data_IF_982940389828
#
_entry.id   IF_982940389828
#
_cell.length_a   1.000
_cell.length_b   1.000
_cell.length_c   1.000
_cell.angle_alpha   90.00
_cell.angle_beta   90.00
_cell.angle_gamma   90.00
#
_symmetry.space_group_name_H-M   'P 1'
#
loop_
_entity.id
_entity.type
_entity.pdbx_description
1 polymer ?
#
# COMPACT_ATOMS: atom_id res chain seq x y z
N UNK A 1 2.49 -27.39 -15.93
CA UNK A 1 2.01 -27.77 -14.45
C UNK A 1 3.16 -27.72 -13.23
N UNK A 2 2.97 -26.55 -12.46
CA UNK A 2 3.78 -26.07 -11.42
C UNK A 2 3.35 -28.21 -10.50
N UNK A 3 5.00 -28.26 -10.50
CA UNK A 3 4.84 -29.69 -9.55
C UNK A 3 5.16 -28.98 -8.22
N UNK A 4 4.18 -28.65 -7.38
CA UNK A 4 4.75 -28.51 -5.53
C UNK A 4 5.35 -29.18 -5.43
N UNK A 5 6.60 -29.16 -4.84
CA UNK A 5 7.60 -30.13 -3.99
C UNK A 5 6.74 -30.07 -3.05
N UNK A 6 6.32 -30.76 -2.09
CA UNK A 6 5.61 -31.36 -0.87
C UNK A 6 7.03 -32.14 -0.02
N UNK A 7 7.41 -31.31 0.79
CA UNK A 7 8.26 -32.47 2.14
C UNK A 7 7.22 -33.43 2.85
N UNK A 8 7.61 -34.69 2.40
CA UNK A 8 6.55 -35.73 3.40
C UNK A 8 7.18 -36.15 4.29
N UNK A 9 7.15 -36.15 5.25
CA UNK A 9 7.86 -36.73 6.50
C UNK A 9 6.93 -38.31 6.44
N UNK A 10 8.04 -39.33 7.07
CA UNK A 10 7.76 -40.48 6.85
C UNK A 10 6.56 -40.66 8.42
N UNK A 11 5.22 -41.55 7.82
CA UNK A 11 4.71 -41.51 9.06
C UNK A 11 4.73 -41.88 10.64
N UNK A 12 5.06 -41.13 11.60
CA UNK A 12 4.75 -41.25 13.07
C UNK A 12 3.73 -42.07 13.94
N UNK A 13 4.10 -42.86 14.11
CA UNK A 13 3.32 -43.71 15.41
C UNK A 13 3.06 -43.83 16.52
N UNK A 14 2.27 -43.34 17.40
CA UNK A 14 2.14 -44.09 19.16
C UNK A 14 1.15 -44.91 19.42
N UNK A 15 1.05 -45.69 20.33
CA UNK A 15 0.10 -46.24 21.04
C UNK A 15 0.06 -45.81 22.45
N UNK A 16 -1.17 -45.81 22.22
CA UNK A 16 -2.10 -45.36 23.65
C UNK A 16 -3.24 -46.60 24.27
N UNK A 17 -3.45 -46.63 25.24
CA UNK A 17 -4.22 -47.78 25.05
C UNK A 17 -4.50 -48.74 24.54
N UNK A 18 -3.38 -49.26 23.91
CA UNK A 18 -3.42 -50.56 23.10
C UNK A 18 -3.80 -50.50 21.65
N UNK A 19 -4.43 -48.54 20.82
CA UNK A 19 -4.27 -48.38 19.73
C UNK A 19 -3.05 -47.77 19.35
N UNK A 20 -2.59 -48.40 18.36
CA UNK A 20 -1.78 -47.21 17.73
C UNK A 20 -1.85 -46.63 16.56
N UNK A 21 -2.04 -45.76 16.30
CA UNK A 21 -1.77 -44.40 15.43
C UNK A 21 -0.81 -44.19 14.54
N UNK A 22 -0.87 -44.14 13.73
CA UNK A 22 -0.04 -43.56 12.78
C UNK A 22 -0.29 -42.23 11.85
N UNK A 23 0.30 -40.95 11.95
CA UNK A 23 -0.21 -39.67 11.05
C UNK A 23 1.21 -39.38 10.35
N UNK A 24 0.68 -38.86 9.05
CA UNK A 24 1.70 -38.36 8.10
C UNK A 24 1.40 -36.79 8.27
N UNK A 25 2.42 -35.81 8.34
CA UNK A 25 2.24 -34.33 8.10
C UNK A 25 3.04 -34.41 7.05
N UNK A 26 2.73 -32.91 6.22
CA UNK A 26 3.40 -32.39 5.16
C UNK A 26 3.21 -30.98 5.25
N UNK A 27 4.31 -30.54 4.67
CA UNK A 27 4.41 -29.22 4.87
C UNK A 27 4.01 -28.58 3.60
N UNK A 28 3.33 -27.63 2.53
CA UNK A 28 3.77 -27.14 1.55
C UNK A 28 4.38 -26.07 1.34
N UNK A 29 5.39 -25.98 0.19
CA UNK A 29 6.52 -25.14 0.07
C UNK A 29 5.91 -23.18 0.08
N UNK A 30 4.59 -23.23 0.26
CA UNK A 30 4.43 -22.06 0.15
C UNK A 30 3.66 -21.32 1.27
N UNK A 31 3.38 -21.69 2.08
CA UNK A 31 2.79 -21.88 3.27
C UNK A 31 3.03 -21.67 4.48
N UNK A 32 4.61 -22.57 5.06
CA UNK A 32 5.24 -23.17 5.55
C UNK A 32 4.43 -23.40 7.22
N UNK A 33 3.06 -23.98 6.84
CA UNK A 33 2.79 -24.99 7.70
C UNK A 33 2.73 -26.67 7.61
N UNK A 34 2.30 -27.42 8.52
CA UNK A 34 2.65 -28.31 8.71
C UNK A 34 0.65 -28.84 8.55
N UNK A 35 0.68 -29.79 7.87
CA UNK A 35 -0.61 -30.55 7.69
C UNK A 35 -1.02 -32.01 7.80
N UNK A 36 -2.09 -32.40 8.70
CA UNK A 36 -2.27 -33.53 8.53
C UNK A 36 -2.70 -34.22 7.12
N UNK A 37 -2.17 -35.27 6.29
CA UNK A 37 -2.16 -35.57 5.46
C UNK A 37 -2.43 -36.88 4.94
N UNK A 38 -2.42 -37.51 6.24
CA UNK A 38 -2.89 -39.36 6.46
C UNK A 38 -2.82 -39.34 7.84
N UNK A 39 -3.90 -39.82 8.32
CA UNK A 39 -4.24 -40.99 9.39
C UNK A 39 -4.44 -42.38 9.23
N UNK A 40 -4.07 -43.21 9.90
CA UNK A 40 -4.10 -44.66 9.97
C UNK A 40 -4.05 -45.09 11.23
N UNK A 41 -5.07 -45.90 11.62
CA UNK A 41 -4.99 -47.19 13.33
C UNK A 41 -3.92 -48.41 12.79
N UNK A 42 -3.41 -49.25 14.03
CA UNK A 42 -3.37 -50.31 13.44
C UNK A 42 -4.57 -50.80 12.54
N UNK A 43 -4.00 -52.74 11.89
CA UNK A 43 -5.29 -53.06 11.60
C UNK A 43 -6.38 -53.79 12.33
N UNK A 44 -6.53 -53.71 13.35
CA UNK A 44 -7.29 -54.44 14.72
C UNK A 44 -8.30 -53.55 14.61
N UNK A 45 -7.91 -51.95 14.97
CA UNK A 45 -8.95 -51.16 15.10
C UNK A 45 -9.58 -50.51 14.02
N UNK A 46 -8.59 -50.46 13.19
CA UNK A 46 -9.03 -49.83 11.96
C UNK A 46 -10.19 -50.61 11.30
N UNK A 47 -10.12 -52.28 11.11
CA UNK A 47 -11.56 -53.01 11.24
C UNK A 47 -12.47 -52.94 11.96
N UNK A 48 -12.30 -52.79 13.41
CA UNK A 48 -13.35 -52.91 14.57
C UNK A 48 -14.33 -51.54 14.44
N UNK A 49 -13.66 -50.43 14.10
CA UNK A 49 -14.00 -49.08 14.23
C UNK A 49 -14.11 -48.47 12.53
N UNK A 50 -14.58 -49.37 11.76
CA UNK A 50 -14.75 -48.86 10.74
C UNK A 50 -15.89 -48.39 10.01
N UNK A 51 -16.95 -48.30 10.87
CA UNK A 51 -18.49 -47.35 10.86
C UNK A 51 -18.21 -46.32 11.31
N UNK A 52 -17.26 -45.95 12.33
CA UNK A 52 -17.15 -44.12 12.75
C UNK A 52 -15.96 -43.46 12.25
N UNK A 53 -14.62 -44.33 12.08
CA UNK A 53 -14.00 -44.05 12.03
C UNK A 53 -13.46 -43.13 10.98
N UNK A 54 -14.44 -43.42 9.63
CA UNK A 54 -14.44 -42.28 8.27
C UNK A 54 -14.22 -40.90 8.85
N UNK A 55 -16.06 -40.74 10.06
CA UNK A 55 -16.32 -39.33 10.02
C UNK A 55 -15.12 -38.80 11.24
N UNK A 56 -14.87 -39.58 11.74
CA UNK A 56 -14.12 -38.80 13.33
C UNK A 56 -12.71 -38.54 12.48
N UNK A 57 -11.69 -38.99 11.30
CA UNK A 57 -10.62 -38.67 10.87
C UNK A 57 -11.42 -37.49 9.92
N UNK A 58 -12.46 -37.58 9.07
CA UNK A 58 -12.56 -36.11 8.46
C UNK A 58 -12.85 -35.02 9.22
N UNK A 59 -13.19 -35.08 10.55
CA UNK A 59 -13.35 -34.20 11.37
C UNK A 59 -11.95 -33.39 11.86
N UNK A 60 -10.79 -34.48 12.01
CA UNK A 60 -9.26 -34.01 11.98
C UNK A 60 -9.40 -33.25 11.09
N UNK A 61 -9.27 -33.73 10.06
CA UNK A 61 -8.51 -33.40 8.92
C UNK A 61 -9.20 -31.76 8.41
N UNK A 62 -10.26 -31.32 8.62
CA UNK A 62 -11.08 -30.21 9.12
C UNK A 62 -10.41 -29.29 9.96
N UNK A 63 -10.10 -29.70 11.21
CA UNK A 63 -9.44 -29.23 12.15
C UNK A 63 -8.03 -28.93 12.00
N UNK A 64 -7.43 -30.19 11.32
CA UNK A 64 -5.86 -29.73 11.70
C UNK A 64 -5.28 -30.13 12.45
N UNK A 65 -6.13 -30.55 14.07
CA UNK A 65 -5.81 -30.84 15.05
C UNK A 65 -6.61 -31.94 15.38
N UNK A 66 -6.57 -32.14 17.08
CA UNK A 66 -7.32 -33.58 17.57
C UNK A 66 -7.96 -32.66 19.02
N UNK A 67 -7.55 -31.20 18.83
CA UNK A 67 -8.28 -30.19 20.31
C UNK A 67 -9.40 -29.58 19.22
N UNK A 68 -10.61 -30.08 20.70
CA UNK A 68 -11.61 -29.13 20.12
C UNK A 68 -12.45 -30.32 18.85
N UNK A 69 -11.81 -31.73 18.44
CA UNK A 69 -13.14 -32.53 17.46
C UNK A 69 -13.75 -33.07 18.54
N UNK A 70 -15.07 -32.75 18.64
CA UNK A 70 -15.72 -33.82 19.36
C UNK A 70 -15.95 -35.19 18.24
N UNK A 71 -15.90 -35.94 19.88
CA UNK A 71 -16.26 -37.20 19.84
C UNK A 71 -17.76 -37.70 18.59
N UNK A 72 -17.47 -38.71 18.19
CA UNK A 72 -18.91 -39.52 17.34
C UNK A 72 -20.30 -40.31 18.35
N UNK A 73 -21.25 -39.56 18.14
CA UNK A 73 -22.33 -40.17 18.93
C UNK A 73 -22.61 -41.49 18.74
N UNK A 74 -22.49 -42.56 19.94
CA UNK A 74 -23.12 -43.56 19.77
C UNK A 74 -21.19 -44.09 20.21
N UNK A 75 -20.29 -43.70 19.95
CA UNK A 75 -19.42 -44.01 20.05
C UNK A 75 -18.54 -43.27 20.46
N UNK A 76 -18.59 -42.57 21.75
CA UNK A 76 -17.86 -41.33 22.49
C UNK A 76 -16.67 -41.96 23.17
N UNK A 77 -16.62 -42.91 23.71
CA UNK A 77 -15.48 -43.74 24.51
C UNK A 77 -14.47 -44.35 23.30
N UNK A 78 -15.04 -45.01 22.33
CA UNK A 78 -13.82 -45.28 21.42
C UNK A 78 -13.57 -44.45 20.63
N UNK A 79 -13.85 -42.97 20.63
CA UNK A 79 -13.62 -41.91 19.47
C UNK A 79 -12.71 -40.98 20.21
N UNK A 80 -12.57 -40.95 22.12
CA UNK A 80 -11.59 -40.78 22.42
C UNK A 80 -10.43 -41.62 22.61
N UNK A 81 -10.57 -42.49 22.68
CA UNK A 81 -9.29 -43.51 22.42
C UNK A 81 -8.50 -42.99 21.46
N UNK A 82 -9.20 -43.25 20.80
CA UNK A 82 -8.68 -42.91 18.89
C UNK A 82 -8.45 -41.20 18.65
N UNK A 83 -8.38 -40.18 19.37
CA UNK A 83 -8.01 -39.02 19.64
C UNK A 83 -7.08 -39.05 20.09
N UNK A 84 -6.83 -39.67 21.29
CA UNK A 84 -6.05 -39.76 21.94
C UNK A 84 -4.45 -40.43 21.56
N UNK A 85 -4.69 -41.22 20.80
CA UNK A 85 -3.74 -41.95 20.14
C UNK A 85 -3.27 -41.56 19.00
N UNK A 86 -4.09 -40.77 18.37
CA UNK A 86 -3.90 -39.87 17.08
C UNK A 86 -3.07 -38.71 17.70
N UNK A 87 -3.43 -37.74 19.00
CA UNK A 87 -2.97 -36.73 19.44
C UNK A 87 -1.12 -37.21 19.85
N UNK A 88 -0.80 -38.18 20.50
CA UNK A 88 0.17 -38.79 21.11
C UNK A 88 0.86 -39.14 19.63
N UNK A 89 0.92 -39.47 18.63
CA UNK A 89 1.21 -39.83 17.48
C UNK A 89 1.84 -38.09 16.39
N UNK A 90 1.10 -37.36 16.52
CA UNK A 90 1.49 -35.72 16.58
C UNK A 90 2.21 -35.28 17.36
N UNK A 91 2.16 -35.63 18.58
CA UNK A 91 3.09 -34.94 19.63
C UNK A 91 4.21 -35.71 19.65
N UNK A 92 4.28 -36.83 19.25
CA UNK A 92 5.47 -37.45 18.56
C UNK A 92 6.63 -36.83 17.28
N UNK A 93 5.48 -36.52 16.48
CA UNK A 93 5.79 -35.38 15.46
C UNK A 93 6.73 -34.31 15.71
N UNK A 94 5.97 -33.26 16.44
CA UNK A 94 6.29 -32.52 17.38
C UNK A 94 6.40 -31.91 18.35
N UNK A 95 8.16 -32.80 18.29
CA UNK A 95 8.95 -32.05 19.77
C UNK A 95 9.06 -30.96 20.33
N UNK A 96 9.01 -29.90 19.97
CA UNK A 96 9.68 -28.74 20.06
C UNK A 96 8.16 -28.04 19.73
N UNK A 97 7.90 -26.68 20.56
CA UNK A 97 7.31 -25.72 20.42
C UNK A 97 7.46 -25.22 19.01
N UNK A 98 6.67 -24.38 18.33
CA UNK A 98 6.99 -23.28 17.00
C UNK A 98 7.73 -22.33 17.81
N UNK A 99 9.11 -21.35 17.14
CA UNK A 99 9.78 -20.54 18.26
C UNK A 99 8.97 -19.20 17.91
N UNK A 100 9.32 -18.09 18.42
CA UNK A 100 8.61 -17.07 18.03
C UNK A 100 9.37 -15.87 17.56
N UNK A 101 8.72 -14.95 16.60
CA UNK A 101 9.73 -14.32 15.80
C UNK A 101 9.50 -12.95 15.67
N UNK A 102 10.06 -12.09 16.38
CA UNK A 102 9.53 -10.87 15.92
C UNK A 102 10.64 -9.67 15.77
N UNK A 103 10.28 -8.84 15.40
CA UNK A 103 11.33 -7.97 14.67
C UNK A 103 11.57 -6.25 15.20
N UNK A 104 12.24 -5.94 15.15
CA UNK A 104 12.73 -4.88 15.45
C UNK A 104 13.34 -3.45 14.93
N UNK A 105 13.00 -2.37 14.06
CA UNK A 105 11.09 -1.87 14.60
C UNK A 105 10.69 -2.38 13.86
N UNK A 106 9.52 -3.15 14.35
CA UNK A 106 8.05 -3.47 13.37
C UNK A 106 7.36 -2.07 12.17
N UNK A 107 7.51 -2.62 11.39
CA UNK A 107 6.75 -2.10 10.33
C UNK A 107 6.06 -2.52 9.02
N UNK A 108 5.21 -1.97 8.83
CA UNK A 108 4.78 -2.55 7.32
C UNK A 108 5.64 -2.34 5.90
N UNK A 109 6.01 -1.84 6.03
CA UNK A 109 7.00 -1.27 4.94
C UNK A 109 8.82 -0.71 5.64
N UNK A 110 9.72 -1.14 5.55
CA UNK A 110 11.24 -0.36 5.10
C UNK A 110 11.40 0.28 4.41
N UNK A 111 12.53 1.19 4.41
CA UNK A 111 13.04 2.02 3.93
C UNK A 111 14.24 1.18 3.58
N UNK A 112 14.59 1.08 1.57
CA UNK A 112 16.24 0.55 1.49
C UNK A 112 17.23 0.80 2.73
N UNK A 113 18.12 -0.25 2.67
CA UNK A 113 18.91 -0.35 4.00
C UNK A 113 18.64 -0.33 5.46
N UNK A 114 17.47 -0.04 5.34
CA UNK A 114 17.00 -0.34 7.26
C UNK A 114 17.38 -1.36 7.52
N UNK A 115 18.09 -1.52 8.63
CA UNK A 115 18.53 -2.62 9.31
C UNK A 115 17.89 -2.93 10.37
N UNK A 116 17.21 -4.05 10.61
CA UNK A 116 15.96 -4.78 11.13
C UNK A 116 16.44 -6.10 12.27
N UNK A 117 16.79 -5.85 13.53
CA UNK A 117 16.80 -6.59 14.30
C UNK A 117 15.75 -7.92 14.60
N UNK A 118 15.99 -9.39 14.37
CA UNK A 118 15.42 -9.90 14.45
C UNK A 118 15.80 -10.73 15.61
N UNK A 119 14.36 -11.20 16.52
CA UNK A 119 14.84 -11.87 17.89
C UNK A 119 13.75 -12.82 17.79
N UNK A 120 14.91 -14.72 17.75
CA UNK A 120 13.93 -15.60 18.27
C UNK A 120 13.71 -16.21 19.37
N UNK A 121 12.65 -16.71 19.45
CA UNK A 121 12.65 -17.56 21.47
C UNK A 121 11.75 -18.94 20.85
N UNK A 122 12.38 -19.74 21.85
CA UNK A 122 11.83 -21.23 21.49
C UNK A 122 10.82 -21.62 23.13
N UNK A 123 9.62 -21.89 23.68
CA UNK A 123 9.24 -21.84 24.86
C UNK A 123 9.80 -23.12 25.29
N UNK A 124 10.13 -23.99 24.47
CA UNK A 124 10.42 -25.39 24.94
C UNK A 124 12.30 -25.25 25.26
N UNK A 125 12.25 -25.56 26.59
CA UNK A 125 13.46 -25.64 27.54
C UNK A 125 14.50 -26.81 26.61
N UNK A 126 15.62 -26.40 26.35
CA UNK A 126 16.68 -26.94 25.49
C UNK A 126 16.30 -27.24 23.68
N UNK A 127 15.53 -26.41 23.49
CA UNK A 127 15.57 -26.70 22.22
C UNK A 127 16.38 -25.98 21.54
N UNK A 128 17.13 -25.91 20.41
CA UNK A 128 17.87 -24.98 19.45
C UNK A 128 16.86 -24.76 18.31
N UNK A 129 17.25 -23.23 17.93
CA UNK A 129 16.66 -22.78 16.76
C UNK A 129 17.57 -22.61 15.68
N UNK A 130 17.13 -22.92 14.52
CA UNK A 130 17.31 -22.86 12.77
C UNK A 130 16.69 -21.77 12.44
N UNK A 131 17.32 -21.00 11.63
CA UNK A 131 16.52 -20.06 10.84
C UNK A 131 17.21 -19.65 9.22
N UNK A 132 16.28 -19.41 8.63
CA UNK A 132 16.85 -19.20 7.03
C UNK A 132 16.48 -17.50 6.83
N UNK A 133 16.90 -17.10 5.95
CA UNK A 133 16.21 -15.68 5.17
C UNK A 133 16.57 -16.08 3.39
N UNK A 134 15.68 -15.22 2.96
CA UNK A 134 15.42 -15.61 1.53
C UNK A 134 14.84 -14.02 1.18
N UNK A 135 15.76 -13.67 -0.12
CA UNK A 135 15.67 -12.69 -0.53
C UNK A 135 14.98 -12.25 -1.78
N UNK A 136 13.71 -11.74 -1.71
CA UNK A 136 12.91 -11.96 -3.43
C UNK A 136 13.53 -11.74 -4.54
N UNK A 137 14.59 -11.10 -4.53
CA UNK A 137 15.43 -10.24 -5.96
C UNK A 137 15.98 -12.18 -6.07
N UNK A 138 15.84 -12.68 -5.62
CA UNK A 138 17.26 -13.91 -5.76
C UNK A 138 16.10 -15.47 -6.19
N UNK A 139 14.59 -15.29 -5.43
CA UNK A 139 13.77 -16.67 -5.63
C UNK A 139 13.32 -16.59 -6.43
N UNK A 140 14.07 -17.05 -7.37
CA UNK A 140 13.31 -18.37 -8.70
C UNK A 140 12.53 -19.37 -8.63
N UNK A 141 11.27 -19.04 -8.07
CA UNK A 141 9.80 -19.82 -8.08
C UNK A 141 10.23 -21.01 -7.15
N UNK A 142 11.55 -21.95 -6.97
CA UNK A 142 11.32 -23.09 -6.18
C UNK A 142 12.46 -23.02 -5.13
N UNK A 143 13.04 -21.88 -4.78
CA UNK A 143 13.97 -22.05 -4.02
C UNK A 143 13.54 -21.78 -2.57
N UNK A 144 12.92 -21.73 -2.50
CA UNK A 144 12.32 -21.43 -0.31
C UNK A 144 13.49 -22.21 0.25
N UNK A 145 14.47 -21.28 1.06
CA UNK A 145 15.20 -22.25 2.01
C UNK A 145 14.40 -22.90 3.60
N UNK A 146 14.25 -24.13 3.41
CA UNK A 146 13.82 -24.81 4.82
C UNK A 146 14.77 -24.64 5.65
N UNK A 147 14.55 -24.05 7.29
CA UNK A 147 15.31 -23.87 8.08
C UNK A 147 15.68 -25.23 8.52
N UNK A 148 15.03 -26.32 8.35
CA UNK A 148 15.12 -27.67 8.92
C UNK A 148 16.05 -28.37 7.80
N UNK A 149 16.51 -27.82 7.02
CA UNK A 149 17.40 -28.60 6.20
C UNK A 149 18.88 -27.53 5.81
N UNK A 150 18.65 -26.58 5.85
CA UNK A 150 19.76 -25.75 5.02
C UNK A 150 19.64 -24.31 6.50
N UNK A 151 18.95 -24.20 7.55
CA UNK A 151 18.95 -23.46 8.15
C UNK A 151 20.40 -23.22 9.16
N UNK A 152 20.49 -21.55 9.69
CA UNK A 152 21.66 -21.52 10.52
C UNK A 152 20.94 -21.28 11.41
N UNK A 153 21.65 -21.78 13.23
CA UNK A 153 22.03 -22.21 14.13
C UNK A 153 21.85 -20.99 14.97
N UNK A 154 20.68 -20.35 15.74
CA UNK A 154 20.11 -18.81 15.77
C UNK A 154 21.06 -19.21 17.14
N UNK A 155 22.06 -18.13 17.89
CA UNK A 155 22.35 -17.81 18.87
C UNK A 155 22.29 -16.54 19.66
N UNK A 156 22.18 -15.09 19.04
CA UNK A 156 21.68 -14.25 19.63
C UNK A 156 20.90 -13.09 18.25
N UNK A 157 20.39 -12.36 18.67
CA UNK A 157 19.43 -12.06 17.59
C UNK A 157 20.28 -11.48 16.43
N UNK A 158 20.26 -11.19 15.01
CA UNK A 158 20.49 -10.39 14.19
C UNK A 158 19.93 -9.73 12.89
N UNK A 159 20.81 -8.84 12.47
CA UNK A 159 20.31 -7.60 11.65
C UNK A 159 19.97 -8.31 10.15
N UNK A 160 18.75 -8.20 9.85
CA UNK A 160 18.47 -8.13 8.51
C UNK A 160 18.07 -7.09 7.55
N UNK A 161 19.00 -7.00 6.15
CA UNK A 161 18.89 -5.58 5.24
C UNK A 161 18.42 -6.15 4.15
N UNK A 162 18.02 -4.72 3.43
CA UNK A 162 18.01 -4.95 1.73
C UNK A 162 18.95 -3.86 0.95
N UNK A 163 19.94 -4.28 0.69
CA UNK A 163 20.89 -3.16 0.20
C UNK A 163 20.83 -2.92 -1.31
N UNK A 164 19.56 -2.66 -1.78
CA UNK A 164 19.41 -2.93 -3.38
C UNK A 164 18.11 -1.49 -3.49
N UNK A 165 18.63 -0.88 -4.49
CA UNK A 165 17.55 0.10 -5.11
C UNK A 165 16.41 -0.14 -6.03
N UNK A 166 16.33 -1.69 -6.15
CA UNK A 166 15.02 -2.56 -6.41
C UNK A 166 13.73 -3.06 -5.40
N UNK A 167 14.15 -2.69 -4.21
CA UNK A 167 13.66 -3.17 -3.07
C UNK A 167 13.30 -4.71 -3.10
N UNK A 168 11.92 -5.21 -2.17
CA UNK A 168 11.72 -6.53 -2.55
C UNK A 168 11.54 -6.70 -1.13
N UNK A 169 11.34 -8.13 -0.93
CA UNK A 169 10.85 -8.95 0.13
C UNK A 169 11.97 -9.25 0.80
N UNK A 170 11.86 -9.79 2.14
CA UNK A 170 12.80 -10.80 3.14
C UNK A 170 12.06 -11.72 3.54
N UNK A 171 12.53 -12.96 3.64
CA UNK A 171 10.96 -13.91 4.10
C UNK A 171 12.53 -14.28 4.91
N UNK A 172 11.81 -14.70 6.33
CA UNK A 172 12.58 -15.17 7.77
C UNK A 172 11.87 -16.33 7.96
N UNK A 173 12.08 -17.30 7.97
CA UNK A 173 11.85 -18.81 8.77
C UNK A 173 12.25 -18.92 9.24
N UNK A 174 11.71 -19.46 10.48
CA UNK A 174 12.74 -20.47 11.74
C UNK A 174 11.82 -21.74 11.96
N UNK A 175 12.99 -22.92 13.03
CA UNK A 175 11.81 -23.51 13.25
C UNK A 175 12.71 -24.17 14.64
N UNK A 176 12.13 -24.71 15.62
CA UNK A 176 12.90 -25.32 16.74
C UNK A 176 13.18 -26.94 16.31
N UNK A 177 14.55 -27.32 17.21
CA UNK A 177 14.58 -28.69 16.76
C UNK A 177 15.15 -29.15 18.69
N UNK A 178 14.43 -30.46 19.04
CA UNK A 178 14.71 -30.87 20.08
C UNK A 178 14.64 -32.71 20.43
N UNK A 179 16.26 -33.15 20.21
CA UNK A 179 16.00 -35.02 20.56
C UNK A 179 16.05 -35.08 18.81
N UNK A 180 16.21 -34.62 18.00
CA UNK A 180 16.38 -35.01 16.64
C UNK A 180 15.39 -34.31 16.09
N UNK A 181 14.37 -34.21 16.85
CA UNK A 181 12.55 -33.71 15.95
C UNK A 181 12.42 -32.20 15.58
N UNK A 182 12.12 -31.98 14.46
CA UNK A 182 11.63 -30.19 14.51
C UNK A 182 10.08 -30.03 15.11
N UNK A 183 10.34 -28.68 15.02
CA UNK A 183 8.82 -28.26 15.74
C UNK A 183 8.20 -27.44 14.38
N UNK A 184 7.30 -27.41 13.79
CA UNK A 184 6.39 -26.48 13.04
C UNK A 184 7.52 -24.97 12.65
N UNK A 185 7.34 -24.37 11.47
CA UNK A 185 7.98 -23.48 10.65
C UNK A 185 7.36 -22.03 11.08
N UNK A 186 7.77 -21.49 11.61
CA UNK A 186 7.10 -19.59 11.76
C UNK A 186 7.99 -19.00 10.77
N UNK A 187 6.97 -17.67 10.03
CA UNK A 187 7.40 -17.29 8.66
C UNK A 187 6.96 -15.87 9.34
N UNK A 188 8.14 -14.53 9.01
CA UNK A 188 8.15 -13.26 8.43
C UNK A 188 8.53 -13.17 7.50
N UNK A 189 7.76 -12.00 7.14
CA UNK A 189 7.95 -11.23 5.83
C UNK A 189 7.78 -9.83 5.91
N UNK A 190 9.40 -9.66 5.45
CA UNK A 190 9.29 -8.01 5.38
C UNK A 190 9.22 -7.46 4.16
N UNK A 191 8.57 -6.34 4.07
CA UNK A 191 8.55 -5.64 3.02
C UNK A 191 9.57 -4.67 2.56
N UNK A 192 10.65 -4.42 1.77
CA UNK A 192 11.51 -2.90 1.60
C UNK A 192 11.02 -2.32 0.74
N UNK A 193 10.87 -0.29 0.71
CA UNK A 193 10.54 0.01 -0.42
C UNK A 193 11.75 0.13 -1.26
N UNK A 194 11.53 0.68 -2.87
CA UNK A 194 12.59 0.80 -3.53
C UNK A 194 13.26 1.31 -2.92
N UNK A 195 14.88 1.33 -3.21
CA UNK A 195 15.69 2.10 -2.39
C UNK A 195 16.19 3.43 -3.09
N UNK A 196 17.26 3.87 -2.41
CA UNK A 196 17.94 5.16 -3.16
C UNK A 196 19.22 4.91 -3.12
N UNK A 197 20.53 5.41 -3.70
CA UNK A 197 21.61 5.11 -3.74
C UNK A 197 21.97 6.10 -2.84
N UNK A 198 22.67 5.89 -2.05
CA UNK A 198 23.76 6.75 -1.02
C UNK A 198 24.03 8.43 -1.87
N UNK A 199 23.79 9.34 -1.18
CA UNK A 199 23.32 10.96 -2.07
C UNK A 199 22.05 11.35 -2.87
N UNK A 200 21.31 10.31 -2.41
CA UNK A 200 19.49 10.44 -3.03
C UNK A 200 19.10 11.78 -2.62
N UNK A 201 20.07 12.27 -2.19
CA UNK A 201 18.84 13.32 -1.34
C UNK A 201 20.18 14.97 -0.83
N UNK A 202 19.94 15.92 -2.04
CA UNK A 202 20.75 17.18 -1.31
C UNK A 202 19.90 17.98 -0.96
N UNK A 203 20.05 18.44 0.44
CA UNK A 203 19.97 19.70 0.94
C UNK A 203 20.74 20.99 1.07
N UNK A 204 20.80 22.01 0.58
CA UNK A 204 21.76 23.21 0.87
C UNK A 204 22.98 22.49 0.40
N UNK A 205 23.60 21.67 -0.15
CA UNK A 205 25.14 21.25 -0.73
C UNK A 205 25.24 19.87 0.76
N UNK A 206 24.23 19.84 1.61
CA UNK A 206 24.81 18.58 2.02
C UNK A 206 23.83 17.15 1.60
N UNK A 207 24.37 16.12 1.75
CA UNK A 207 23.99 14.51 1.21
C UNK A 207 23.38 13.97 2.17
N UNK A 208 22.29 13.67 1.69
CA UNK A 208 20.99 12.63 2.53
C UNK A 208 21.03 11.29 2.40
N UNK A 209 21.00 10.30 3.20
CA UNK A 209 20.84 9.13 2.78
C UNK A 209 19.10 8.19 2.69
N UNK A 210 18.33 9.29 3.34
CA UNK A 210 17.01 9.03 3.91
C UNK A 210 15.96 10.45 3.68
N UNK A 211 15.21 10.02 2.80
CA UNK A 211 14.20 11.06 2.80
C UNK A 211 13.59 11.66 4.13
N UNK A 212 13.28 10.82 5.11
CA UNK A 212 13.94 11.82 6.71
C UNK A 212 14.11 12.60 6.82
N UNK A 213 15.45 12.54 6.68
CA UNK A 213 16.99 13.27 7.00
C UNK A 213 16.60 14.72 6.28
N UNK A 214 16.67 14.13 5.08
CA UNK A 214 16.20 15.36 4.38
C UNK A 214 15.33 16.70 4.29
N UNK A 215 13.90 15.45 4.40
CA UNK A 215 12.15 16.31 5.11
C UNK A 215 13.05 17.05 6.07
N UNK A 216 13.42 16.87 7.09
CA UNK A 216 14.06 17.53 8.37
C UNK A 216 15.02 18.47 8.14
N UNK A 217 15.62 18.60 7.04
CA UNK A 217 16.87 19.43 7.46
C UNK A 217 16.44 20.39 6.42
N UNK A 218 15.33 20.27 5.68
CA UNK A 218 15.41 21.93 4.73
C UNK A 218 14.46 22.52 5.38
N UNK A 219 14.99 23.94 5.34
CA UNK A 219 14.84 25.29 5.24
C UNK A 219 13.87 25.93 4.40
N UNK A 220 12.79 26.90 5.59
CA UNK A 220 11.43 27.68 4.56
C UNK A 220 12.62 28.00 3.27
N UNK A 221 11.41 27.82 2.28
CA UNK A 221 11.84 28.10 0.98
C UNK A 221 13.46 27.77 0.53
N UNK A 222 13.64 26.39 1.01
CA UNK A 222 15.53 25.94 0.45
C UNK A 222 14.70 25.18 -0.67
N UNK A 223 15.27 23.56 -0.82
CA UNK A 223 15.39 22.51 -2.08
C UNK A 223 15.74 21.48 -1.01
N UNK A 224 14.91 20.90 -1.64
CA UNK A 224 15.24 18.88 -1.44
C UNK A 224 15.57 18.38 -2.96
N UNK A 225 16.78 18.63 -3.39
CA UNK A 225 17.10 17.90 -4.39
C UNK A 225 17.46 16.24 -5.47
N UNK A 226 16.54 16.03 -5.92
CA UNK A 226 16.68 14.50 -5.90
C UNK A 226 17.45 13.70 -6.73
N UNK A 227 18.29 12.99 -6.33
CA UNK A 227 19.49 12.22 -7.23
C UNK A 227 19.27 11.01 -7.96
N UNK A 228 17.79 10.47 -7.31
CA UNK A 228 17.84 9.56 -7.84
C UNK A 228 16.01 9.34 -7.78
N UNK A 229 15.44 7.68 -8.08
CA UNK A 229 14.14 8.03 -7.85
C UNK A 229 13.88 7.32 -6.69
N UNK A 230 12.76 8.07 -5.79
CA UNK A 230 12.26 7.79 -4.53
C UNK A 230 11.10 7.26 -4.70
N UNK A 231 11.16 6.47 -4.19
CA UNK A 231 9.18 6.02 -2.92
C UNK A 231 9.12 6.47 -1.60
N UNK A 232 8.26 6.84 -1.51
CA UNK A 232 7.69 7.41 -0.09
C UNK A 232 6.51 6.13 0.92
N UNK A 233 6.95 6.03 1.67
CA UNK A 233 6.00 5.00 2.35
C UNK A 233 4.77 5.33 2.91
N UNK A 234 3.87 4.93 3.87
CA UNK A 234 3.01 5.46 4.89
C UNK A 234 3.57 6.15 5.88
N UNK A 235 4.68 5.96 6.32
CA UNK A 235 5.92 6.45 7.70
C UNK A 235 6.13 7.96 7.19
N UNK A 236 6.31 8.10 6.01
CA UNK A 236 7.39 9.23 5.80
C UNK A 236 6.28 10.55 5.41
N UNK A 237 7.03 11.39 5.64
CA UNK A 237 6.21 12.98 5.73
C UNK A 237 6.54 13.69 4.90
N UNK A 238 6.18 14.30 4.06
CA UNK A 238 6.26 15.60 3.66
C UNK A 238 6.93 17.03 4.15
N UNK A 239 8.03 18.09 3.87
CA UNK A 239 8.34 18.93 4.78
C UNK A 239 7.69 19.50 5.33
N UNK A 240 7.65 20.28 6.73
CA UNK A 240 6.98 20.46 7.48
C UNK A 240 7.14 22.34 7.35
N UNK A 241 8.02 22.55 6.43
CA UNK A 241 8.15 24.04 6.12
C UNK A 241 7.82 24.13 4.61
N UNK A 242 7.83 25.54 3.87
CA UNK A 242 7.52 25.96 2.45
C UNK A 242 9.03 25.51 1.91
N UNK A 243 8.80 24.80 0.45
CA UNK A 243 10.32 24.39 -0.22
C UNK A 243 9.80 23.67 -1.46
N UNK A 244 11.06 23.29 -1.72
CA UNK A 244 11.14 22.92 -3.33
C UNK A 244 11.63 21.42 -3.83
N UNK A 245 10.37 20.65 -4.12
CA UNK A 245 11.10 19.33 -4.47
C UNK A 245 11.61 19.46 -6.01
N UNK A 246 12.95 18.71 -6.45
CA UNK A 246 13.20 18.99 -8.00
C UNK A 246 14.68 18.02 -8.04
N UNK A 247 14.17 17.16 -8.92
CA UNK A 247 15.50 16.44 -9.76
C UNK A 247 16.49 17.35 -9.85
N UNK A 248 18.24 16.80 -9.56
CA UNK A 248 19.33 17.30 -9.64
C UNK A 248 19.79 17.99 -10.91
N UNK A 249 19.42 17.54 -11.82
CA UNK A 249 20.05 17.93 -13.63
C UNK A 249 18.55 18.49 -13.97
N UNK A 250 18.61 19.61 -14.81
CA UNK A 250 17.80 19.57 -16.20
C UNK A 250 16.66 18.64 -16.66
N UNK A 251 18.15 17.44 -17.51
CA UNK A 251 17.72 16.73 -18.14
C UNK A 251 16.75 15.34 -17.78
N UNK A 252 17.28 14.90 -16.33
CA UNK A 252 16.68 13.57 -15.97
C UNK A 252 15.46 13.88 -14.86
N UNK A 253 14.21 13.23 -14.95
CA UNK A 253 13.28 13.79 -14.48
C UNK A 253 13.11 12.24 -13.55
N UNK A 254 13.78 12.26 -11.85
CA UNK A 254 13.82 11.41 -11.02
C UNK A 254 12.40 11.41 -10.57
N UNK A 255 11.94 9.96 -10.70
CA UNK A 255 10.59 9.42 -9.75
C UNK A 255 10.43 9.64 -8.88
N UNK A 256 9.08 10.11 -8.48
CA UNK A 256 8.72 10.99 -7.04
C UNK A 256 7.15 10.03 -6.97
N UNK A 257 7.83 8.80 -6.14
CA UNK A 257 6.36 8.04 -5.77
C UNK A 257 5.80 7.38 -4.32
N UNK A 258 5.10 6.97 -4.54
CA UNK A 258 4.47 6.43 -3.07
C UNK A 258 3.17 6.75 -2.56
N UNK A 259 2.76 6.20 -1.53
CA UNK A 259 1.61 5.89 -0.94
C UNK A 259 0.51 7.82 -0.78
N UNK A 260 -0.46 7.78 -0.39
CA UNK A 260 -0.79 9.05 -0.36
C UNK A 260 -0.23 9.91 0.82
N UNK A 261 -0.19 11.32 0.50
CA UNK A 261 0.72 12.21 1.05
C UNK A 261 -0.20 13.27 1.37
N UNK A 262 -0.08 13.71 3.02
CA UNK A 262 -0.72 15.12 3.09
C UNK A 262 0.03 15.78 3.31
N UNK A 263 0.57 17.56 2.43
CA UNK A 263 1.17 18.52 2.70
C UNK A 263 1.03 19.13 4.40
N UNK A 264 2.40 19.77 4.63
CA UNK A 264 2.36 20.00 6.33
C UNK A 264 2.70 21.83 5.93
N UNK A 265 3.16 22.50 4.83
CA UNK A 265 3.76 23.27 4.21
C UNK A 265 3.40 23.56 2.78
N UNK A 266 3.70 24.89 2.11
CA UNK A 266 3.80 24.80 0.57
C UNK A 266 4.67 24.00 0.19
N UNK A 267 3.82 23.65 -1.00
CA UNK A 267 5.15 22.52 -1.87
C UNK A 267 5.41 23.12 -3.34
N UNK A 268 6.06 23.41 -3.89
CA UNK A 268 6.47 23.46 -5.36
C UNK A 268 7.56 22.12 -6.00
N UNK A 269 6.78 21.45 -6.88
CA UNK A 269 7.17 20.27 -7.53
C UNK A 269 8.03 20.61 -8.63
N UNK A 270 8.97 20.49 -9.39
CA UNK A 270 9.70 20.86 -10.40
C UNK A 270 10.66 19.77 -10.87
N UNK A 271 10.75 19.79 -11.95
CA UNK A 271 11.90 19.02 -12.80
C UNK A 271 11.38 17.32 -12.56
N UNK A 272 10.43 16.71 -11.99
CA UNK A 272 10.27 15.29 -11.42
C UNK A 272 9.29 14.54 -12.53
N UNK A 273 9.36 13.41 -12.33
CA UNK A 273 8.43 12.26 -12.95
C UNK A 273 7.53 12.01 -11.99
N UNK A 274 6.21 12.27 -11.69
CA UNK A 274 5.41 12.08 -10.08
C UNK A 274 4.71 10.86 -10.52
N UNK A 275 4.60 10.61 -9.49
CA UNK A 275 3.97 9.14 -9.06
C UNK A 275 3.75 9.18 -7.93
N UNK A 276 3.38 10.29 -7.00
CA UNK A 276 2.30 9.98 -5.95
C UNK A 276 1.60 9.67 -5.83
N UNK A 277 0.83 9.16 -4.76
CA UNK A 277 -0.92 8.67 -5.00
C UNK A 277 -1.92 9.82 -5.07
N UNK A 278 -2.70 10.05 -4.11
CA UNK A 278 -3.52 10.68 -3.79
C UNK A 278 -2.81 11.87 -3.19
N UNK A 279 -2.37 13.08 -3.51
CA UNK A 279 -1.82 14.35 -2.56
C UNK A 279 -2.90 15.56 -2.20
N UNK A 280 -2.71 15.45 -1.15
CA UNK A 280 -3.65 16.28 -0.22
C UNK A 280 -2.77 17.66 0.01
N UNK A 281 -3.21 18.84 -0.09
CA UNK A 281 -2.58 19.88 -0.05
C UNK A 281 -2.97 20.56 1.27
N UNK A 282 -4.27 20.38 2.04
CA UNK A 282 -4.44 20.58 3.26
C UNK A 282 -4.93 21.79 3.88
N UNK A 283 -4.78 23.03 2.72
CA UNK A 283 -5.33 24.44 2.97
C UNK A 283 -3.77 25.17 2.87
N UNK A 284 -3.00 24.29 2.30
CA UNK A 284 -1.16 25.07 1.53
C UNK A 284 -0.94 25.14 0.60
N UNK A 285 -0.66 26.17 -0.37
CA UNK A 285 -0.47 26.29 -1.43
C UNK A 285 0.23 24.78 -2.05
N UNK A 286 0.08 24.98 -3.19
CA UNK A 286 0.56 23.56 -4.35
C UNK A 286 1.37 24.66 -5.74
N UNK A 287 2.41 24.08 -5.88
CA UNK A 287 2.57 24.55 -7.03
C UNK A 287 3.22 23.24 -7.99
N UNK A 288 2.79 22.69 -9.44
CA UNK A 288 3.47 21.78 -9.77
C UNK A 288 3.70 22.81 -11.28
N UNK A 289 5.26 22.39 -11.30
CA UNK A 289 5.81 23.40 -12.23
C UNK A 289 5.80 22.89 -13.50
N UNK A 290 5.87 23.69 -14.82
CA UNK A 290 6.02 23.33 -16.27
C UNK A 290 6.73 22.12 -16.66
N UNK A 291 7.87 21.73 -16.04
CA UNK A 291 8.92 20.56 -16.28
C UNK A 291 8.66 19.34 -15.51
N UNK A 292 7.02 19.31 -15.02
CA UNK A 292 6.83 18.01 -14.24
C UNK A 292 6.31 16.82 -15.33
N UNK A 293 6.26 16.34 -15.13
CA UNK A 293 6.23 14.42 -15.89
C UNK A 293 5.00 13.79 -14.78
N UNK A 294 4.10 13.49 -15.29
CA UNK A 294 3.16 12.26 -14.51
C UNK A 294 3.43 11.24 -15.18
N UNK A 295 4.00 9.92 -14.55
CA UNK A 295 4.46 8.73 -14.57
C UNK A 295 2.66 7.89 -15.29
N UNK A 296 3.00 6.91 -16.07
CA UNK A 296 1.83 6.11 -16.59
C UNK A 296 1.35 6.17 -15.14
N UNK A 297 -0.39 6.00 -15.17
CA UNK A 297 -0.92 5.03 -14.36
C UNK A 297 -2.78 4.81 -14.63
N UNK A 298 -3.15 3.98 -14.68
CA UNK A 298 -4.06 3.43 -15.14
C UNK A 298 -5.62 4.10 -14.08
N UNK A 299 -4.98 5.26 -12.97
CA UNK A 299 -6.20 5.91 -12.21
C UNK A 299 -6.17 6.90 -12.41
N UNK A 300 -4.84 7.11 -12.88
CA UNK A 300 -4.23 8.71 -12.61
C UNK A 300 -4.04 9.20 -11.56
N UNK A 301 -3.73 10.66 -11.19
CA UNK A 301 -3.48 11.69 -9.88
C UNK A 301 -4.47 12.22 -9.31
N UNK A 302 -4.57 12.17 -7.78
CA UNK A 302 -5.77 13.63 -7.66
C UNK A 302 -4.41 14.29 -7.03
N UNK A 303 -4.93 15.47 -6.62
CA UNK A 303 -4.53 17.09 -6.11
C UNK A 303 -5.61 17.49 -5.72
N UNK A 304 -5.84 17.24 -4.23
CA UNK A 304 -6.90 17.98 -3.43
C UNK A 304 -6.34 18.93 -2.72
N UNK A 305 -7.17 20.25 -2.76
CA UNK A 305 -6.90 21.44 -1.99
C UNK A 305 -6.75 21.15 -0.04
N UNK A 306 -8.27 20.27 0.14
CA UNK A 306 -8.44 19.63 1.27
C UNK A 306 -7.45 18.61 1.61
N UNK A 307 -7.78 18.00 2.36
CA UNK A 307 -7.33 16.55 3.38
C UNK A 307 -8.60 15.28 3.34
N UNK A 308 -8.08 14.63 4.42
CA UNK A 308 -8.95 13.39 4.46
C UNK A 308 -9.72 13.93 6.06
N UNK A 309 -9.49 14.98 6.66
CA UNK A 309 -9.65 15.67 7.87
C UNK A 309 -9.97 16.64 7.68
N UNK A 310 -10.72 17.54 8.45
CA UNK A 310 -11.09 18.77 8.60
C UNK A 310 -9.68 19.66 8.12
N UNK A 311 -9.85 20.52 7.46
CA UNK A 311 -9.01 21.67 6.87
C UNK A 311 -9.25 22.99 6.40
N UNK A 312 -8.32 23.86 7.08
CA UNK A 312 -8.43 25.27 6.74
C UNK A 312 -7.78 26.07 6.17
N UNK A 313 -7.53 26.77 5.16
CA UNK A 313 -6.52 27.76 4.59
C UNK A 313 -6.48 28.93 5.98
N UNK A 314 -5.39 29.55 6.07
CA UNK A 314 -5.26 31.02 6.27
C UNK A 314 -5.73 31.87 5.05
N UNK A 315 -5.39 31.99 4.45
CA UNK A 315 -5.78 32.61 3.23
C UNK A 315 -6.34 32.56 2.14
N UNK A 316 -6.55 32.83 0.68
CA UNK A 316 -6.73 32.28 -0.55
C UNK A 316 -5.67 31.42 -0.66
N UNK A 317 -6.11 30.01 -0.41
CA UNK A 317 -5.17 29.10 -1.16
C UNK A 317 -4.76 28.91 -2.83
N UNK A 318 -3.70 28.40 -3.11
CA UNK A 318 -3.59 28.64 -4.66
C UNK A 318 -3.27 27.19 -5.03
N UNK A 319 -3.93 26.88 -5.92
CA UNK A 319 -2.90 25.60 -6.02
C UNK A 319 -3.16 25.41 -7.85
N UNK A 320 -1.23 25.45 -8.46
CA UNK A 320 -1.20 26.06 -9.69
C UNK A 320 -0.12 24.69 -10.25
N UNK A 321 -1.11 24.35 -11.36
CA UNK A 321 -0.80 22.81 -12.56
C UNK A 321 -0.63 23.60 -13.86
N UNK A 322 0.96 23.23 -14.39
CA UNK A 322 1.63 23.70 -15.34
C UNK A 322 1.87 22.72 -16.40
N UNK A 323 1.84 21.69 -15.77
CA UNK A 323 2.21 20.56 -16.38
C UNK A 323 1.65 19.00 -16.02
N UNK A 324 1.26 17.58 -16.43
CA UNK A 324 1.24 16.78 -16.13
C UNK A 324 -0.23 16.60 -16.53
N UNK A 325 -0.85 14.86 -15.80
CA UNK A 325 -2.05 14.62 -16.04
C UNK A 325 -2.80 14.82 -14.60
N UNK A 326 -3.65 15.75 -14.23
CA UNK A 326 -3.98 15.50 -12.89
C UNK A 326 -5.34 15.33 -12.87
N UNK A 327 -6.32 14.66 -11.59
CA UNK A 327 -7.80 15.59 -11.20
C UNK A 327 -7.63 16.83 -9.80
N UNK A 328 -7.58 18.12 -10.50
CA UNK A 328 -7.74 18.63 -9.24
C UNK A 328 -8.94 18.74 -8.49
N UNK A 329 -9.34 18.59 -7.29
CA UNK A 329 -10.08 19.07 -6.57
C UNK A 329 -10.01 20.16 -5.66
N UNK A 330 -11.07 20.95 -5.48
CA UNK A 330 -10.88 22.58 -4.89
C UNK A 330 -11.26 22.22 -3.03
N UNK A 331 -12.21 20.50 -2.95
CA UNK A 331 -12.40 20.28 -1.72
C UNK A 331 -11.09 19.15 -1.32
N UNK A 332 -11.23 18.85 0.31
CA UNK A 332 -10.77 17.80 0.61
C UNK A 332 -11.71 15.99 0.26
N UNK A 333 -11.41 15.21 0.80
CA UNK A 333 -12.23 13.85 0.40
C UNK A 333 -12.86 13.14 1.51
N UNK A 334 -13.99 12.51 1.49
CA UNK A 334 -14.85 11.96 2.09
C UNK A 334 -15.42 13.14 2.97
N UNK A 335 -16.11 12.87 3.78
CA UNK A 335 -17.39 13.49 4.43
C UNK A 335 -16.60 14.76 5.46
N UNK A 336 -15.85 15.11 4.64
CA UNK A 336 -14.66 16.26 5.12
C UNK A 336 -15.01 17.56 4.65
N UNK A 337 -14.87 18.87 5.52
CA UNK A 337 -14.86 20.42 5.35
C UNK A 337 -13.66 20.74 5.04
N UNK A 338 -13.48 21.35 3.92
CA UNK A 338 -11.97 22.18 3.52
C UNK A 338 -12.51 23.84 3.71
N UNK A 339 -12.40 24.22 4.73
CA UNK A 339 -12.97 26.01 4.88
C UNK A 339 -11.61 26.73 4.16
N UNK A 340 -12.01 26.97 3.06
CA UNK A 340 -10.87 27.63 1.98
C UNK A 340 -11.41 28.71 1.14
N UNK A 341 -11.11 29.61 0.64
CA UNK A 341 -10.95 29.86 -0.78
C UNK A 341 -10.16 29.45 -1.53
N UNK A 342 -10.66 29.12 -2.62
CA UNK A 342 -9.68 28.38 -3.71
C UNK A 342 -9.39 28.77 -4.86
N UNK A 343 -8.15 28.72 -5.41
CA UNK A 343 -8.21 29.57 -6.76
C UNK A 343 -7.12 28.54 -6.90
N UNK A 344 -7.30 27.99 -8.22
CA UNK A 344 -6.97 26.79 -8.94
C UNK A 344 -6.51 27.35 -10.50
N UNK A 345 -5.37 27.63 -10.22
CA UNK A 345 -4.74 27.89 -12.20
C UNK A 345 -3.79 27.01 -12.83
N UNK A 346 -4.59 26.74 -14.10
CA UNK A 346 -3.71 25.02 -14.60
C UNK A 346 -3.52 25.80 -16.25
N UNK A 347 -2.45 25.71 -15.92
CA UNK A 347 -1.42 26.43 -17.77
C UNK A 347 -1.02 25.60 -18.40
N UNK A 348 -0.29 26.05 -19.19
CA UNK A 348 1.48 25.15 -20.02
C UNK A 348 0.78 23.86 -20.56
N UNK A 349 1.29 22.72 -20.41
CA UNK A 349 1.13 21.59 -21.39
C UNK A 349 -0.15 20.54 -20.29
N UNK A 350 -0.72 21.05 -19.22
CA UNK A 350 -1.16 20.64 -18.12
C UNK A 350 -2.46 19.63 -19.25
N UNK A 351 -2.55 18.33 -18.82
CA UNK A 351 -3.94 18.08 -19.27
C UNK A 351 -4.70 18.01 -17.62
N UNK A 352 -6.02 18.27 -17.44
CA UNK A 352 -6.53 18.15 -16.10
C UNK A 352 -8.24 17.99 -16.15
N UNK A 353 -8.96 17.23 -15.25
CA UNK A 353 -9.88 17.09 -14.86
C UNK A 353 -10.25 18.04 -13.57
N UNK A 354 -10.71 18.61 -13.59
CA UNK A 354 -11.56 19.22 -12.38
C UNK A 354 -12.47 19.14 -11.72
N UNK A 355 -12.69 19.71 -10.83
CA UNK A 355 -13.37 19.18 -9.33
C UNK A 355 -13.90 20.39 -8.38
N UNK A 356 -14.61 20.92 -8.12
CA UNK A 356 -14.71 21.92 -6.80
C UNK A 356 -14.97 21.07 -6.19
N UNK A 357 -16.46 20.31 -5.63
CA UNK A 357 -16.25 19.58 -4.58
C UNK A 357 -16.72 17.93 -4.97
N UNK A 358 -16.25 16.98 -4.03
CA UNK A 358 -15.98 15.36 -4.76
C UNK A 358 -16.06 14.51 -3.66
N UNK A 359 -16.63 13.70 -3.90
CA UNK A 359 -16.85 12.33 -3.01
C UNK A 359 -17.79 12.80 -1.45
N UNK A 360 -18.64 13.33 -1.61
CA UNK A 360 -19.20 13.66 0.16
C UNK A 360 -18.51 14.89 0.78
N UNK A 361 -17.11 15.18 0.27
CA UNK A 361 -16.84 16.46 1.07
C UNK A 361 -17.59 17.59 0.19
N UNK A 362 -17.48 18.69 1.83
CA UNK A 362 -17.54 20.26 1.51
C UNK A 362 -16.56 21.00 1.43
N UNK A 363 -16.92 22.08 0.52
CA UNK A 363 -15.84 23.24 0.39
C UNK A 363 -16.80 24.43 0.99
N UNK A 364 -16.11 24.68 1.95
CA UNK A 364 -17.16 26.08 2.94
C UNK A 364 -16.13 27.27 2.32
N UNK A 365 -16.25 28.12 1.24
CA UNK A 365 -16.06 28.86 0.62
C UNK A 365 -15.72 29.25 -0.84
N UNK A 366 -15.20 30.00 -1.09
CA UNK A 366 -15.18 30.31 -3.15
C UNK A 366 -13.90 29.69 -3.53
N UNK A 367 -14.59 28.94 -4.58
CA UNK A 367 -13.69 28.32 -5.67
C UNK A 367 -13.54 29.01 -7.03
N UNK A 368 -12.08 29.51 -7.45
CA UNK A 368 -11.99 30.04 -9.19
C UNK A 368 -11.19 29.38 -9.66
N UNK A 369 -11.37 28.77 -10.90
CA UNK A 369 -10.56 27.54 -11.56
C UNK A 369 -10.32 28.36 -13.14
N UNK A 370 -9.19 29.01 -13.11
CA UNK A 370 -8.53 29.60 -14.40
C UNK A 370 -7.66 28.76 -15.14
N UNK A 371 -8.30 28.55 -16.20
CA UNK A 371 -7.93 27.81 -17.45
C UNK A 371 -7.15 28.30 -19.06
N UNK A 372 -5.92 28.12 -19.01
CA UNK A 372 -4.91 28.78 -19.81
C UNK A 372 -5.40 28.26 -20.97
N UNK A 373 -4.35 29.00 -22.14
CA UNK A 373 -4.72 28.45 -23.22
C UNK A 373 -3.43 27.24 -23.27
N UNK A 374 -3.97 26.34 -24.40
CA UNK A 374 -2.76 25.03 -24.62
C UNK A 374 -3.48 23.95 -23.45
N UNK A 375 -3.92 24.24 -22.44
CA UNK A 375 -4.54 23.22 -21.15
C UNK A 375 -5.59 22.44 -22.12
N UNK A 376 -5.39 21.19 -21.83
CA UNK A 376 -6.49 19.86 -21.96
C UNK A 376 -7.16 19.92 -21.15
N UNK A 377 -8.59 20.37 -21.17
CA UNK A 377 -9.47 20.05 -20.11
C UNK A 377 -10.02 18.70 -20.52
N UNK A 378 -10.19 17.80 -19.82
CA UNK A 378 -10.77 16.25 -19.92
C UNK A 378 -11.96 16.38 -19.36
N UNK A 379 -12.11 17.32 -18.41
CA UNK A 379 -13.63 16.93 -17.48
C UNK A 379 -14.16 18.41 -16.70
N UNK A 380 -14.77 18.74 -16.08
CA UNK A 380 -15.36 19.83 -15.67
C UNK A 380 -16.27 19.13 -14.40
N UNK A 381 -15.94 19.44 -12.96
CA UNK A 381 -17.51 19.13 -12.50
C UNK A 381 -17.49 20.05 -11.16
N UNK A 382 -18.60 20.90 -11.35
CA UNK A 382 -18.50 21.82 -9.70
C UNK A 382 -18.95 20.69 -8.71
N UNK A 383 -20.04 20.45 -8.70
CA UNK A 383 -20.63 20.06 -7.47
C UNK A 383 -20.34 18.31 -8.09
N UNK A 384 -19.97 17.19 -7.41
CA UNK A 384 -19.89 16.28 -8.11
C UNK A 384 -19.69 15.18 -6.74
N UNK A 385 -21.35 14.88 -5.99
CA UNK A 385 -21.52 14.06 -5.14
C UNK A 385 -20.83 14.77 -3.74
N UNK A 386 -20.75 16.15 -3.39
CA UNK A 386 -20.17 16.69 -2.46
C UNK A 386 -20.54 18.43 -2.75
N UNK A 387 -20.55 19.31 -1.86
CA UNK A 387 -21.03 20.50 -1.54
C UNK A 387 -20.13 21.58 -1.49
N UNK A 388 -20.34 22.94 -2.40
CA UNK A 388 -20.08 24.52 -2.23
C UNK A 388 -20.87 25.20 -1.71
N UNK A 389 -20.67 25.92 -0.39
CA UNK A 389 -21.17 26.71 0.05
C UNK A 389 -20.94 27.96 -0.58
N UNK A 390 -19.80 28.88 -0.71
CA UNK A 390 -19.73 29.57 -1.46
C UNK A 390 -19.92 29.92 -3.05
N UNK A 391 -19.24 30.47 -3.84
CA UNK A 391 -18.89 30.60 -5.54
C UNK A 391 -18.40 29.93 -5.91
N UNK A 392 -19.06 29.27 -7.07
CA UNK A 392 -17.60 28.40 -7.90
C UNK A 392 -17.46 30.31 -9.09
N UNK A 393 -16.56 29.61 -9.73
CA UNK A 393 -16.19 30.35 -11.18
C UNK A 393 -15.40 28.91 -11.74
N UNK A 394 -15.64 28.68 -13.10
CA UNK A 394 -14.76 28.16 -14.45
C UNK A 394 -14.36 29.48 -14.93
N UNK A 395 -13.22 30.13 -14.85
CA UNK A 395 -12.49 31.30 -16.24
C UNK A 395 -12.04 30.60 -17.02
N UNK A 396 -11.99 30.83 -18.52
CA UNK A 396 -11.36 30.29 -19.42
C UNK A 396 -10.76 31.11 -20.33
N UNK A 397 -9.43 31.01 -20.35
CA UNK A 397 -8.32 32.03 -21.18
C UNK A 397 -7.96 31.30 -22.24
N UNK A 398 -7.94 32.26 -23.74
CA UNK A 398 -7.06 31.71 -24.62
C UNK A 398 -8.04 30.73 -25.43
N UNK A 399 -7.50 29.33 -25.90
CA UNK A 399 -8.07 28.11 -26.79
C UNK A 399 -7.58 27.24 -26.30
N UNK A 400 -7.88 26.21 -24.91
CA UNK A 400 -7.93 25.04 -24.33
C UNK A 400 -8.27 24.20 -25.35
N UNK A 401 -8.02 23.15 -25.24
CA UNK A 401 -8.88 21.67 -25.69
C UNK A 401 -9.70 20.99 -25.11
N UNK A 402 -10.89 21.03 -25.38
CA UNK A 402 -11.86 20.44 -24.43
C UNK A 402 -11.96 18.75 -24.90
N UNK A 403 -12.05 17.72 -24.08
CA UNK A 403 -12.15 16.37 -24.41
C UNK A 403 -13.48 16.21 -25.28
N UNK A 404 -13.05 15.72 -26.26
CA UNK A 404 -14.47 15.39 -27.59
C UNK A 404 -14.99 13.97 -26.77
N UNK A 405 -14.55 12.82 -26.30
CA UNK A 405 -15.70 11.89 -25.99
C UNK A 405 -16.19 11.76 -24.58
N UNK A 406 -17.48 11.49 -24.39
CA UNK A 406 -17.59 11.96 -23.26
C UNK A 406 -17.49 12.91 -22.06
N UNK A 407 -17.46 14.29 -22.91
CA UNK A 407 -16.99 14.87 -21.70
C UNK A 407 -18.57 15.59 -20.72
N UNK A 408 -17.90 15.76 -19.31
CA UNK A 408 -18.75 16.71 -18.89
C UNK A 408 -18.40 17.83 -18.65
N UNK A 409 -19.17 19.08 -18.52
CA UNK A 409 -18.54 20.12 -18.14
C UNK A 409 -19.84 21.21 -17.63
N UNK A 410 -19.78 20.27 -15.92
CA UNK A 410 -20.93 20.46 -15.54
C UNK A 410 -20.50 21.63 -14.16
N UNK A 411 -21.52 22.48 -13.99
CA UNK A 411 -21.12 23.42 -12.66
C UNK A 411 -21.67 22.77 -11.48
N UNK A 412 -23.27 21.90 -11.64
CA UNK A 412 -24.16 21.79 -10.99
C UNK A 412 -24.06 20.25 -10.88
N UNK A 413 -24.53 19.52 -9.91
CA UNK A 413 -24.54 17.84 -10.10
C UNK A 413 -26.28 18.17 -8.74
N UNK A 414 -26.19 19.40 -7.99
CA UNK A 414 -26.72 18.82 -6.60
C UNK A 414 -28.07 20.03 -6.80
N UNK A 415 -28.20 20.67 -7.84
CA UNK A 415 -28.19 21.91 -7.91
C UNK A 415 -29.10 22.33 -9.47
N UNK A 416 -29.93 22.89 -9.73
CA UNK A 416 -30.06 23.09 -11.22
C UNK A 416 -29.12 23.97 -12.15
N UNK A 417 -28.92 24.58 -11.64
CA UNK A 417 -27.65 25.55 -11.93
C UNK A 417 -27.01 26.34 -11.10
N UNK A 418 -25.35 26.61 -11.43
CA UNK A 418 -25.26 26.89 -10.31
C UNK A 418 -23.14 27.29 -10.98
N UNK A 419 -23.07 28.87 -10.02
CA UNK A 419 -21.78 29.17 -10.42
C UNK A 419 -21.69 30.37 -11.75
N UNK A 420 -20.58 30.30 -12.21
CA UNK A 420 -20.36 31.38 -13.30
C UNK A 420 -19.46 30.53 -14.09
N UNK A 421 -19.65 30.87 -15.61
CA UNK A 421 -18.82 30.59 -16.47
C UNK A 421 -17.88 31.93 -17.22
N UNK A 422 -16.87 32.40 -17.26
CA UNK A 422 -16.35 33.25 -17.85
C UNK A 422 -15.28 33.26 -18.79
N UNK A 423 -15.97 33.66 -20.06
CA UNK A 423 -15.47 33.17 -21.18
C UNK A 423 -14.84 34.93 -21.84
N UNK A 424 -14.83 35.85 -20.81
CA UNK A 424 -14.05 36.92 -21.65
C UNK A 424 -12.90 36.91 -22.04
N UNK A 425 -11.40 36.06 -21.00
CA UNK A 425 -10.72 35.81 -21.63
C UNK A 425 -10.41 34.91 -23.20
N UNK A 426 -12.02 34.01 -23.05
CA UNK A 426 -11.71 32.82 -24.19
C UNK A 426 -11.55 34.06 -25.79
N UNK A 427 -10.77 32.77 -27.02
CA UNK A 427 -10.69 33.23 -28.01
C UNK A 427 -12.35 33.28 -28.60
N UNK A 428 -12.55 33.80 -29.64
CA UNK A 428 -13.81 34.40 -30.11
C UNK A 428 -14.27 32.78 -31.13
N UNK A 429 -13.23 31.92 -31.47
CA UNK A 429 -13.89 31.10 -32.19
C UNK A 429 -14.17 29.89 -31.17
N UNK A 430 -13.20 29.94 -30.53
CA UNK A 430 -13.40 28.85 -29.11
C UNK A 430 -14.55 29.52 -28.45
N UNK A 431 -15.12 30.18 -27.86
CA UNK A 431 -16.73 30.62 -27.40
C UNK A 431 -17.45 30.19 -28.44
N UNK A 432 -17.50 30.33 -29.71
CA UNK A 432 -18.49 30.35 -30.82
C UNK A 432 -18.49 28.41 -30.52
N UNK A 433 -17.62 27.32 -31.01
CA UNK A 433 -17.78 26.26 -30.92
C UNK A 433 -18.06 25.59 -29.84
N UNK A 434 -18.21 25.69 -28.49
CA UNK A 434 -17.90 25.60 -27.31
C UNK A 434 -18.67 25.56 -26.28
N UNK A 435 -19.43 27.34 -26.26
CA UNK A 435 -20.05 27.32 -25.59
C UNK A 435 -21.10 26.64 -24.99
N UNK A 436 -22.01 26.00 -26.02
CA UNK A 436 -22.94 24.91 -25.60
C UNK A 436 -22.81 23.69 -24.83
N UNK A 437 -21.66 23.39 -25.09
CA UNK A 437 -21.07 22.42 -24.17
C UNK A 437 -20.89 22.62 -22.70
N UNK A 438 -20.82 23.71 -22.28
CA UNK A 438 -21.15 23.86 -20.74
C UNK A 438 -22.20 24.07 -20.17
N UNK A 439 -22.64 23.15 -18.78
CA UNK A 439 -23.97 22.85 -18.34
C UNK A 439 -24.23 23.56 -17.31
N UNK A 440 -25.12 23.63 -16.83
CA UNK A 440 -25.35 23.69 -15.09
C UNK A 440 -24.85 25.19 -14.67
N UNK A 441 -24.10 26.25 -15.30
CA UNK A 441 -23.95 27.28 -14.81
C UNK A 441 -25.10 28.63 -14.60
N UNK A 442 -24.85 29.00 -13.66
CA UNK A 442 -26.24 30.07 -13.86
C UNK A 442 -25.74 31.43 -14.09
N UNK A 443 -24.61 31.78 -14.83
CA UNK A 443 -23.99 32.98 -15.13
C UNK A 443 -22.86 32.24 -16.42
N UNK A 444 -23.35 32.65 -17.73
CA UNK A 444 -22.14 32.57 -18.58
C UNK A 444 -21.85 34.28 -18.81
N UNK A 445 -20.81 34.80 -19.06
CA UNK A 445 -19.95 35.80 -19.41
C UNK A 445 -19.01 35.60 -20.54
N UNK A 446 -19.00 36.69 -21.27
CA UNK A 446 -19.94 37.71 -21.76
C UNK A 446 -21.58 37.12 -21.66
N UNK A 447 -22.37 38.32 -21.46
CA UNK A 447 -23.42 37.44 -21.54
C UNK A 447 -24.20 38.16 -22.95
N UNK A 448 -24.84 37.09 -23.67
CA UNK A 448 -24.91 37.16 -25.59
C UNK A 448 -25.78 38.48 -26.10
#
# INVERSE_FOLDING_TARGET
GNVAYTAQYSGISATVGGITATAVTQSPNYDDKYYITSLTLDKDHSETYADFLPELFSRIYLAQTTEGVEPIEGHKQESRAVLSAVQAALNKALTASEPTLTVSPEKTTYANADEVTVTLDCPTDGAEIYYTVDNSNTLTGSTVSDPTKTGIKYTDPFEVSIDNIAGGKLYIRAAAKKDGKWSGIVRKDLTFAKGVKGNAFVVDGTNYQSWSAAAAAVKKDGTIVLNDDVQLTEEDKLPDVACTIRSADGETKYRLSGSPMTMNADLTLSNISYALGNLYANGHNLTISNDVETAWSWTGYNLYAGSTAESTAADTQHISVQAGNFAVIASGRGSTTHKAHVDVAVGGSAEVELAGAYMGATLDGDVTFHVADGVKLNQFLGEQSGFITGNLTLQINGTPTLKSYNPTYKASVNKDSFGTLDLTGAAADFITANRDKFTGFATVLPTA
#
